data_IF_116051147599
#
_entry.id   IF_116051147599
#
_cell.length_a   1.000
_cell.length_b   1.000
_cell.length_c   1.000
_cell.angle_alpha   90.00
_cell.angle_beta   90.00
_cell.angle_gamma   90.00
#
_symmetry.space_group_name_H-M   'P 1'
#
loop_
_entity.id
_entity.type
_entity.pdbx_description
1 polymer ?
#
# COMPACT_ATOMS: atom_id res chain seq x y z
N UNK A 1 7.85 31.20 4.62
CA UNK A 1 8.52 29.34 4.45
C UNK A 1 7.90 28.07 3.98
N UNK A 2 8.70 27.71 3.27
CA UNK A 2 8.29 26.60 2.13
C UNK A 2 8.55 25.44 3.26
N UNK A 3 7.42 24.68 3.43
CA UNK A 3 7.44 23.42 4.48
C UNK A 3 7.76 22.70 3.19
N UNK A 4 8.94 21.87 3.12
CA UNK A 4 8.97 20.54 2.80
C UNK A 4 7.96 19.43 2.79
N UNK A 5 7.01 19.54 3.35
CA UNK A 5 5.55 18.43 3.31
C UNK A 5 4.91 19.00 2.33
N UNK A 6 4.80 20.25 1.55
CA UNK A 6 4.01 20.84 0.42
C UNK A 6 4.11 19.62 -0.99
N UNK A 7 5.56 18.80 -1.16
CA UNK A 7 5.87 18.13 -2.10
C UNK A 7 5.64 16.72 -1.66
N UNK A 8 4.89 16.31 -0.16
CA UNK A 8 4.46 14.92 -0.52
C UNK A 8 3.08 14.82 -1.21
N UNK A 9 3.12 13.79 -1.99
CA UNK A 9 1.44 13.36 -2.47
C UNK A 9 0.18 13.23 -0.94
N UNK A 10 -0.51 13.84 -1.49
CA UNK A 10 -1.88 13.93 -0.37
C UNK A 10 -2.33 12.25 0.04
N UNK A 11 -2.62 12.14 0.99
CA UNK A 11 -2.99 10.64 2.02
C UNK A 11 -4.04 10.18 0.61
N UNK A 12 -4.86 10.62 0.10
CA UNK A 12 -5.82 9.85 -0.87
C UNK A 12 -5.12 9.56 -2.10
N UNK A 13 -4.11 10.82 -2.75
CA UNK A 13 -3.33 9.66 -3.92
C UNK A 13 -2.23 8.86 -3.59
N UNK A 14 -2.03 8.50 -1.93
CA UNK A 14 -1.54 7.39 -1.62
C UNK A 14 -1.86 6.33 -1.97
N UNK A 15 -3.26 6.40 -0.93
CA UNK A 15 -3.94 5.26 -0.95
C UNK A 15 -4.89 4.99 -2.71
N UNK A 16 -5.20 5.40 -3.04
CA UNK A 16 -5.22 5.52 -4.97
C UNK A 16 -3.89 4.36 -5.81
N UNK A 17 -2.42 5.09 -5.19
CA UNK A 17 -1.51 4.63 -5.85
C UNK A 17 -1.28 2.98 -5.09
N UNK A 18 -2.12 2.58 -3.97
CA UNK A 18 -1.55 1.09 -3.75
C UNK A 18 -3.05 0.75 -4.03
N UNK A 19 -3.96 0.72 -4.24
CA UNK A 19 -5.13 0.44 -5.17
C UNK A 19 -4.60 0.03 -6.55
N UNK A 20 -3.94 0.65 -7.53
CA UNK A 20 -3.38 0.53 -8.34
C UNK A 20 -2.35 -0.16 -8.42
N UNK A 21 -1.63 -0.48 -7.56
CA UNK A 21 -0.25 -1.43 -7.61
C UNK A 21 -1.00 -2.63 -7.46
N UNK A 22 -1.94 -3.17 -6.18
CA UNK A 22 -2.79 -4.29 -5.60
C UNK A 22 -3.42 -4.63 -7.26
N UNK A 23 -3.80 -4.07 -8.12
CA UNK A 23 -5.12 -4.21 -9.10
C UNK A 23 -3.86 -4.27 -10.37
N UNK A 24 -2.88 -3.86 -10.35
CA UNK A 24 -1.69 -4.03 -11.41
C UNK A 24 -0.93 -5.81 -11.04
N UNK A 25 -0.97 -6.26 -9.70
CA UNK A 25 -0.79 -7.14 -9.27
C UNK A 25 -1.58 -8.39 -9.63
N UNK A 26 -3.09 -8.23 -9.25
CA UNK A 26 -3.84 -9.34 -9.63
C UNK A 26 -3.73 -9.63 -11.16
N UNK A 27 -4.00 -8.52 -12.18
CA UNK A 27 -3.22 -8.05 -13.17
C UNK A 27 -2.31 -9.68 -13.72
N UNK A 28 -1.55 -9.11 -13.22
CA UNK A 28 -0.48 -10.14 -13.18
C UNK A 28 -0.68 -11.63 -13.32
N UNK A 29 -1.83 -12.21 -11.88
CA UNK A 29 -2.13 -13.04 -11.77
C UNK A 29 -2.41 -14.20 -13.09
N UNK A 30 -1.99 -15.10 -13.37
CA UNK A 30 -2.36 -16.04 -14.10
C UNK A 30 -2.37 -17.55 -13.76
N UNK A 31 -4.00 -18.37 -13.71
CA UNK A 31 -3.76 -19.40 -13.41
C UNK A 31 -2.52 -20.71 -13.61
N UNK A 32 -2.15 -20.77 -15.48
CA UNK A 32 -1.28 -20.87 -16.20
C UNK A 32 0.51 -21.11 -15.67
N UNK A 33 0.45 -20.34 -14.70
CA UNK A 33 1.66 -19.59 -14.53
C UNK A 33 2.10 -20.82 -13.31
N UNK A 34 4.06 -21.47 -13.42
CA UNK A 34 4.61 -22.03 -12.75
C UNK A 34 3.83 -21.85 -11.34
N UNK A 35 3.66 -22.63 -10.27
CA UNK A 35 3.42 -22.68 -8.86
C UNK A 35 4.27 -21.75 -8.10
N UNK A 36 5.68 -21.57 -8.50
CA UNK A 36 6.45 -20.34 -7.95
C UNK A 36 6.09 -19.29 -8.39
N UNK A 37 5.74 -18.82 -9.50
CA UNK A 37 5.34 -17.26 -9.88
C UNK A 37 3.84 -17.17 -9.12
N UNK A 38 3.23 -17.90 -9.21
CA UNK A 38 1.23 -17.57 -8.46
C UNK A 38 1.84 -17.40 -7.52
N UNK A 39 3.00 -18.13 -6.50
CA UNK A 39 2.61 -18.21 -4.95
C UNK A 39 4.03 -16.46 -4.86
N UNK A 40 4.78 -16.21 -5.56
CA UNK A 40 5.36 -14.66 -5.55
C UNK A 40 4.46 -13.68 -5.41
N UNK A 41 3.36 -14.12 -6.56
CA UNK A 41 2.63 -12.85 -6.82
C UNK A 41 1.71 -12.96 -5.85
N UNK A 42 0.72 -14.15 -5.51
CA UNK A 42 -0.36 -13.71 -4.56
C UNK A 42 0.75 -13.36 -2.71
N UNK A 43 1.86 -13.63 -2.61
CA UNK A 43 2.78 -13.30 -1.52
C UNK A 43 2.71 -11.61 -1.39
N UNK A 44 3.20 -11.22 -2.99
CA UNK A 44 3.30 -9.53 -2.93
C UNK A 44 1.85 -8.86 -2.89
N UNK A 45 0.38 -9.68 -3.23
CA UNK A 45 -0.61 -8.83 -3.22
C UNK A 45 -0.42 -9.09 -1.57
N UNK A 46 -0.97 -10.24 -0.65
CA UNK A 46 -0.64 -10.47 0.57
C UNK A 46 0.10 -9.02 1.51
N UNK A 47 1.31 -9.23 1.34
CA UNK A 47 2.29 -8.45 1.92
C UNK A 47 1.58 -6.53 1.61
N UNK A 48 1.62 -6.26 -0.14
CA UNK A 48 0.48 -4.84 -0.21
C UNK A 48 -0.60 -4.91 0.35
N UNK A 49 -1.20 -5.29 0.43
CA UNK A 49 -2.81 -5.32 1.39
C UNK A 49 -2.40 -5.37 2.97
N UNK A 50 -1.84 -5.93 3.84
CA UNK A 50 -1.46 -5.74 4.72
C UNK A 50 -0.95 -4.33 5.35
N UNK A 51 -0.03 -4.14 4.61
CA UNK A 51 0.76 -2.45 4.44
C UNK A 51 -0.44 -1.67 4.43
N UNK A 52 -1.31 -1.74 3.27
CA UNK A 52 -1.96 -1.10 2.60
C UNK A 52 -3.34 -0.20 3.94
N UNK A 53 -4.23 -1.89 4.36
CA UNK A 53 -4.92 -1.74 5.51
C UNK A 53 -4.38 -1.38 6.67
N UNK A 54 -3.20 -1.31 7.17
CA UNK A 54 -2.55 -1.39 7.99
C UNK A 54 -2.42 0.79 8.58
N UNK A 55 -1.72 1.30 7.00
CA UNK A 55 -1.66 2.46 6.64
C UNK A 55 -3.07 3.55 7.31
N UNK A 56 -4.19 2.62 6.14
CA UNK A 56 -5.29 3.26 6.60
C UNK A 56 -6.18 3.57 7.88
N UNK A 57 -5.79 2.19 8.73
CA UNK A 57 -6.41 1.52 10.19
C UNK A 57 -5.55 3.02 11.25
N UNK A 58 -4.50 3.06 10.95
CA UNK A 58 -3.50 4.04 11.86
C UNK A 58 -3.96 5.36 11.52
N UNK A 59 -3.81 5.93 10.43
CA UNK A 59 -3.63 6.81 9.62
C UNK A 59 -4.81 7.58 9.19
N UNK A 60 -5.25 6.83 8.32
CA UNK A 60 -6.38 7.71 7.20
C UNK A 60 -7.94 7.66 8.50
N UNK A 61 -8.79 6.28 8.60
CA UNK A 61 -9.61 6.31 8.93
C UNK A 61 -10.00 7.29 10.72
N UNK A 62 -9.15 7.16 11.48
CA UNK A 62 -9.01 7.67 12.87
C UNK A 62 -9.34 8.74 12.49
N UNK A 63 -9.25 9.74 11.73
CA UNK A 63 -9.41 11.31 11.33
C UNK A 63 -10.69 11.20 10.40
N UNK A 64 -10.59 10.42 9.38
CA UNK A 64 -12.23 10.20 9.09
C UNK A 64 -13.64 10.06 10.21
N UNK A 65 -13.04 9.20 11.20
CA UNK A 65 -13.97 9.26 12.27
C UNK A 65 -14.30 9.97 13.15
N UNK A 66 -13.10 10.96 13.40
CA UNK A 66 -13.14 11.77 14.01
C UNK A 66 -13.97 13.46 13.14
N UNK A 67 -13.92 13.34 11.63
CA UNK A 67 -14.70 14.54 11.07
C UNK A 67 -16.02 13.91 10.82
N UNK A 68 -16.39 13.68 10.60
CA UNK A 68 -17.75 12.15 10.10
C UNK A 68 -17.74 10.67 10.39
N UNK A 69 -18.25 10.83 11.90
CA UNK A 69 -18.71 9.54 12.14
C UNK A 69 -19.63 8.59 11.89
N UNK A 70 -20.50 9.66 10.65
CA UNK A 70 -22.19 9.33 10.08
C UNK A 70 -21.30 8.47 8.88
N UNK A 71 -20.34 8.45 8.07
CA UNK A 71 -19.83 7.96 6.43
C UNK A 71 -20.28 6.65 7.00
N UNK A 72 -21.19 5.68 6.58
CA UNK A 72 -21.51 4.24 6.28
C UNK A 72 -20.27 3.74 5.83
N UNK A 73 -19.38 3.83 5.27
CA UNK A 73 -18.24 3.32 4.79
C UNK A 73 -16.98 2.93 5.66
N UNK A 74 -16.84 4.00 6.75
CA UNK A 74 -15.81 3.57 8.03
C UNK A 74 -16.45 2.54 8.86
N UNK A 75 -17.82 2.31 8.99
CA UNK A 75 -18.18 1.44 9.71
C UNK A 75 -17.93 -0.24 8.79
N UNK A 76 -17.76 -0.23 7.78
CA UNK A 76 -17.25 -1.49 6.39
C UNK A 76 -16.29 -1.75 6.70
N UNK A 77 -15.45 -1.03 6.43
CA UNK A 77 -13.98 -0.86 5.75
C UNK A 77 -12.88 -2.19 7.29
N UNK A 78 -13.53 -1.69 8.27
CA UNK A 78 -12.77 -2.89 9.16
C UNK A 78 -13.63 -3.78 9.06
N UNK A 79 -14.37 -4.40 9.48
CA UNK A 79 -15.07 -6.17 9.19
C UNK A 79 -14.55 -6.82 7.62
N UNK A 80 -14.32 -5.62 6.35
CA UNK A 80 -13.60 -5.91 5.05
C UNK A 80 -12.05 -6.55 5.25
N UNK A 81 -11.71 -5.73 6.08
CA UNK A 81 -10.20 -5.85 6.08
C UNK A 81 -10.06 -6.81 6.79
N UNK A 82 -10.57 -7.33 7.81
CA UNK A 82 -10.07 -8.52 8.66
C UNK A 82 -10.55 -9.61 7.84
N UNK A 83 -11.78 -9.89 7.23
CA UNK A 83 -11.96 -10.95 5.93
C UNK A 83 -10.67 -10.93 4.84
N UNK A 84 -10.11 -10.18 4.36
CA UNK A 84 -9.17 -10.01 3.84
C UNK A 84 -8.14 -10.29 4.29
N UNK A 85 -7.89 -10.24 5.77
CA UNK A 85 -6.52 -10.91 6.50
C UNK A 85 -6.82 -12.09 6.77
N UNK A 86 -8.09 -12.77 7.03
CA UNK A 86 -8.54 -14.34 6.71
C UNK A 86 -7.89 -15.06 5.84
N UNK A 87 -8.12 -14.61 4.60
CA UNK A 87 -8.15 -15.12 3.14
C UNK A 87 -6.43 -14.92 3.06
N UNK A 88 -5.92 -14.00 3.40
CA UNK A 88 -4.37 -13.53 3.32
C UNK A 88 -3.80 -14.46 4.15
N UNK A 89 -4.47 -15.03 5.09
CA UNK A 89 -3.50 -15.94 6.48
C UNK A 89 -3.59 -17.29 5.19
N UNK A 90 -4.40 -17.55 5.00
CA UNK A 90 -4.92 -19.17 3.90
C UNK A 90 -4.46 -19.14 3.43
N UNK A 91 -3.81 -18.20 2.18
CA UNK A 91 -2.94 -17.78 0.81
C UNK A 91 -1.50 -18.01 1.38
N UNK A 92 -0.99 -17.38 2.51
CA UNK A 92 0.24 -17.81 3.33
C UNK A 92 0.63 -19.04 3.12
N UNK A 93 -0.51 -19.74 3.55
CA UNK A 93 -0.47 -21.49 4.02
C UNK A 93 -0.52 -22.24 2.74
N UNK A 94 -0.92 -22.10 1.89
CA UNK A 94 -1.50 -22.60 0.35
C UNK A 94 -0.46 -22.33 -0.51
N UNK A 95 0.35 -23.67 -0.68
CA UNK A 95 1.37 -24.24 -2.41
C UNK A 95 0.53 -23.42 -3.53
N UNK A 96 1.26 -22.50 -3.60
CA UNK A 96 0.75 -22.30 -5.27
C UNK A 96 0.47 -23.71 -6.08
N UNK A 97 0.92 -24.71 -6.22
CA UNK A 97 0.61 -25.97 -6.36
C UNK A 97 -0.95 -26.52 -6.04
N UNK A 98 -1.16 -26.05 -5.38
CA UNK A 98 -2.75 -26.75 -4.50
C UNK A 98 -3.56 -25.76 -5.43
N UNK A 99 -4.93 -26.32 -5.77
CA UNK A 99 -5.85 -26.10 -6.43
C UNK A 99 -6.82 -25.16 -6.24
N UNK A 100 -6.75 -24.92 -4.38
CA UNK A 100 -7.40 -24.26 -3.57
C UNK A 100 -7.00 -22.71 -3.65
N UNK A 101 -5.19 -22.77 -4.13
CA UNK A 101 -4.79 -21.31 -4.38
C UNK A 101 -5.20 -20.84 -5.09
N UNK A 102 -5.74 -20.55 -6.19
CA UNK A 102 -6.08 -20.08 -7.59
C UNK A 102 -7.47 -19.34 -6.66
N UNK A 103 -8.20 -20.30 -6.27
CA UNK A 103 -9.74 -20.13 -5.45
C UNK A 103 -9.68 -18.96 -4.66
N UNK A 104 -8.67 -19.27 -3.51
CA UNK A 104 -8.10 -17.75 -2.91
C UNK A 104 -8.02 -16.73 -3.40
N UNK A 105 -6.96 -16.72 -4.32
CA UNK A 105 -6.65 -15.72 -5.03
C UNK A 105 -7.56 -14.96 -5.62
N UNK A 106 -8.41 -15.63 -6.60
CA UNK A 106 -10.18 -14.98 -7.13
C UNK A 106 -10.88 -14.53 -6.15
N UNK A 107 -11.31 -15.24 -4.90
CA UNK A 107 -11.74 -14.36 -3.92
C UNK A 107 -11.41 -13.18 -3.02
N UNK A 108 -10.07 -13.26 -3.06
CA UNK A 108 -9.56 -11.80 -2.35
C UNK A 108 -9.35 -11.12 -3.25
N UNK A 109 -9.45 -11.57 -4.93
CA UNK A 109 -9.39 -10.13 -5.77
C UNK A 109 -11.08 -9.80 -5.77
N UNK A 110 -11.79 -10.23 -5.60
CA UNK A 110 -13.03 -10.40 -6.00
C UNK A 110 -13.62 -9.23 -4.54
N UNK A 111 -13.37 -9.49 -3.63
CA UNK A 111 -13.12 -8.60 -2.19
C UNK A 111 -12.71 -7.32 -2.46
N UNK A 112 -11.67 -7.31 -2.84
CA UNK A 112 -10.65 -5.96 -2.65
C UNK A 112 -10.68 -5.00 -3.81
N UNK A 113 -11.67 -6.11 -5.02
CA UNK A 113 -11.84 -4.71 -5.93
C UNK A 113 -13.39 -3.77 -5.59
N UNK A 114 -14.42 -4.65 -4.66
CA UNK A 114 -15.09 -4.34 -4.00
C UNK A 114 -14.91 -2.94 -3.14
N UNK A 115 -14.34 -3.30 -2.01
CA UNK A 115 -13.76 -2.26 -0.82
C UNK A 115 -12.92 -1.24 -2.02
N UNK A 116 -12.20 -1.62 -3.12
CA UNK A 116 -11.34 -0.13 -3.69
C UNK A 116 -12.21 0.32 -4.43
N UNK A 117 -13.76 -0.28 -4.91
CA UNK A 117 -14.59 0.64 -5.40
C UNK A 117 -14.97 1.70 -4.49
N UNK A 118 -15.34 1.04 -3.60
CA UNK A 118 -16.10 2.00 -3.10
C UNK A 118 -15.11 2.68 -2.21
N UNK A 119 -14.07 2.94 -1.75
CA UNK A 119 -13.32 3.70 -1.26
C UNK A 119 -13.08 4.74 -2.59
N UNK A 120 -12.62 4.48 -3.51
CA UNK A 120 -12.24 5.30 -5.39
C UNK A 120 -13.36 6.57 -5.52
N UNK A 121 -14.58 5.62 -4.75
CA UNK A 121 -15.87 6.39 -5.51
C UNK A 121 -16.60 7.34 -4.09
N UNK A 122 -16.13 7.16 -3.23
CA UNK A 122 -17.34 7.15 -2.02
C UNK A 122 -16.27 7.92 -0.84
N UNK A 123 -15.42 6.92 -0.37
CA UNK A 123 -14.55 7.95 0.70
C UNK A 123 -13.19 8.65 0.74
N UNK A 124 -12.81 8.20 -0.69
CA UNK A 124 -11.35 9.32 -0.62
C UNK A 124 -12.00 10.35 -1.36
N UNK A 125 -12.79 10.45 -2.16
CA UNK A 125 -13.65 11.86 -2.62
C UNK A 125 -14.42 12.90 -1.72
N UNK A 126 -14.48 11.77 -0.45
CA UNK A 126 -15.56 12.92 0.64
C UNK A 126 -14.42 13.20 1.81
N UNK A 127 -13.37 12.70 1.53
CA UNK A 127 -11.93 13.24 2.92
C UNK A 127 -11.05 14.40 2.02
N UNK A 128 -11.30 14.38 0.79
CA UNK A 128 -11.23 15.37 -0.36
C UNK A 128 -12.21 16.87 -0.11
N UNK A 129 -13.21 16.40 0.02
CA UNK A 129 -14.35 17.78 0.33
C UNK A 129 -13.96 17.98 1.73
N UNK A 130 -13.69 17.10 2.80
CA UNK A 130 -14.10 17.46 4.13
C UNK A 130 -12.69 18.01 4.80
N UNK A 131 -11.60 17.75 4.41
CA UNK A 131 -10.33 17.57 5.15
C UNK A 131 -9.41 19.06 4.06
N UNK A 132 -8.99 19.88 4.05
CA UNK A 132 -7.56 20.74 3.88
C UNK A 132 -6.79 20.08 2.53
N UNK A 133 -6.20 20.52 1.63
CA UNK A 133 -4.96 20.02 1.13
C UNK A 133 -4.16 20.08 1.82
N UNK A 134 -3.67 21.02 2.59
CA UNK A 134 -2.53 21.14 3.70
C UNK A 134 -2.84 20.16 4.85
N UNK A 135 -4.09 19.70 5.44
CA UNK A 135 -3.92 18.00 5.91
C UNK A 135 -3.98 17.13 5.39
N UNK A 136 -4.66 16.60 4.27
CA UNK A 136 -3.95 15.56 3.55
C UNK A 136 -3.02 15.57 3.32
N UNK A 137 -2.06 16.19 2.47
CA UNK A 137 -0.69 16.43 2.57
C UNK A 137 0.14 16.09 3.49
N UNK A 138 -0.39 16.44 4.76
CA UNK A 138 0.58 16.60 6.21
C UNK A 138 0.03 14.76 6.76
N UNK A 139 -1.07 13.82 6.42
CA UNK A 139 -1.53 12.62 6.65
C UNK A 139 -0.59 12.00 5.46
N UNK A 140 -0.60 12.44 4.45
CA UNK A 140 0.18 11.59 3.51
C UNK A 140 1.84 11.45 3.80
N UNK A 141 2.18 12.66 4.31
CA UNK A 141 3.76 12.85 5.11
C UNK A 141 4.02 11.50 5.75
N UNK A 142 2.56 11.47 6.79
CA UNK A 142 2.73 10.36 7.94
C UNK A 142 2.57 8.97 7.44
N UNK A 143 1.87 9.00 6.05
CA UNK A 143 1.86 7.42 5.83
C UNK A 143 2.79 6.84 5.28
N UNK A 144 3.54 7.85 4.53
CA UNK A 144 5.04 7.63 3.78
C UNK A 144 6.31 7.33 4.78
N UNK A 145 6.14 8.15 5.98
CA UNK A 145 6.82 7.67 7.05
C UNK A 145 6.87 5.92 7.87
N UNK A 146 5.46 5.82 8.12
CA UNK A 146 4.64 4.53 8.47
C UNK A 146 5.29 3.60 7.37
N UNK A 147 4.76 3.57 6.05
CA UNK A 147 5.16 2.46 5.07
C UNK A 147 6.33 1.89 4.85
N UNK A 148 7.54 2.86 5.26
CA UNK A 148 9.08 2.92 5.35
C UNK A 148 9.23 1.87 6.44
N UNK A 149 8.29 2.10 7.88
CA UNK A 149 8.83 1.49 9.25
C UNK A 149 8.46 -0.53 8.58
N UNK A 150 6.79 -0.09 7.86
CA UNK A 150 6.78 -1.74 7.81
C UNK A 150 7.26 -2.57 6.44
N UNK A 151 7.56 -1.60 5.56
CA UNK A 151 8.67 -1.68 4.39
C UNK A 151 9.84 -2.45 5.12
N UNK A 152 10.47 -1.96 5.41
CA UNK A 152 12.40 -2.02 5.78
C UNK A 152 12.18 -3.67 6.41
N UNK A 153 12.19 -3.86 7.13
CA UNK A 153 11.95 -5.27 7.53
C UNK A 153 11.23 -6.33 6.84
N UNK A 154 11.08 -5.93 5.81
CA UNK A 154 10.24 -6.96 4.75
C UNK A 154 11.24 -6.83 3.35
N UNK A 155 11.95 -5.58 3.28
CA UNK A 155 12.26 -5.12 1.51
C UNK A 155 13.40 -6.13 1.12
N UNK A 156 13.85 -7.10 1.51
CA UNK A 156 14.62 -8.46 0.85
C UNK A 156 13.76 -9.42 0.54
N UNK A 157 12.86 -9.65 1.27
CA UNK A 157 11.62 -10.85 0.57
C UNK A 157 11.03 -9.79 -0.65
N UNK A 158 10.31 -8.58 0.26
CA UNK A 158 9.55 -8.30 -1.07
C UNK A 158 10.13 -8.20 -2.62
N UNK A 159 11.77 -7.51 -2.67
CA UNK A 159 12.50 -7.47 -3.91
C UNK A 159 12.99 -9.13 -4.34
N UNK A 160 12.75 -9.86 -3.56
CA UNK A 160 13.04 -11.38 -3.95
C UNK A 160 11.17 -11.56 -4.51
N UNK A 161 9.80 -11.54 -4.33
CA UNK A 161 9.11 -11.86 -4.66
C UNK A 161 8.30 -10.98 -5.78
N UNK A 162 9.04 -9.55 -5.82
CA UNK A 162 8.91 -8.60 -7.31
C UNK A 162 9.66 -9.17 -8.56
N UNK A 163 10.96 -9.79 -8.49
CA UNK A 163 11.73 -10.36 -9.00
C UNK A 163 11.47 -11.55 -9.59
N UNK A 164 10.64 -12.52 -9.15
CA UNK A 164 9.88 -13.68 -9.35
C UNK A 164 8.58 -13.89 -9.96
N UNK A 165 7.73 -12.67 -9.30
CA UNK A 165 6.06 -12.27 -9.67
C UNK A 165 6.11 -12.07 -10.94
N UNK A 166 6.95 -10.90 -11.31
CA UNK A 166 6.62 -9.98 -12.32
C UNK A 166 7.87 -10.12 -13.75
N UNK A 167 6.90 -10.45 -14.67
CA UNK A 167 8.05 -10.02 -16.18
C UNK A 167 8.86 -8.97 -15.97
N UNK A 168 10.30 -9.47 -16.60
CA UNK A 168 11.01 -7.90 -16.48
C UNK A 168 10.87 -6.50 -16.92
N UNK A 169 9.39 -6.49 -17.32
CA UNK A 169 9.25 -4.80 -18.29
C UNK A 169 7.97 -4.45 -16.61
N UNK A 170 7.49 -5.48 -15.92
CA UNK A 170 6.64 -4.58 -14.80
C UNK A 170 7.62 -4.51 -13.62
N UNK A 171 8.64 -5.24 -13.42
CA UNK A 171 9.27 -4.91 -12.27
C UNK A 171 10.43 -3.65 -12.31
N UNK A 172 10.48 -2.99 -13.73
CA UNK A 172 11.21 -1.83 -13.05
C UNK A 172 10.49 -0.23 -12.89
N UNK A 173 8.76 -0.20 -12.92
CA UNK A 173 8.02 0.53 -12.58
C UNK A 173 7.93 0.75 -11.06
N UNK A 174 7.70 -0.89 -10.48
CA UNK A 174 7.35 -0.73 -9.15
C UNK A 174 8.92 -0.72 -8.66
N UNK A 175 9.74 -1.05 -8.71
CA UNK A 175 11.17 -0.54 -8.41
C UNK A 175 11.86 0.99 -8.41
N UNK A 176 11.67 1.74 -9.66
CA UNK A 176 11.61 3.25 -9.38
C UNK A 176 10.87 3.85 -9.14
N UNK A 177 9.77 3.41 -8.58
CA UNK A 177 9.01 4.80 -7.28
C UNK A 177 9.59 4.23 -5.91
N UNK A 178 10.10 3.21 -5.93
CA UNK A 178 10.57 3.15 -4.42
C UNK A 178 12.15 3.27 -3.96
N UNK A 179 12.82 3.47 -5.27
CA UNK A 179 14.25 4.08 -5.54
C UNK A 179 14.40 5.59 -6.27
N UNK A 180 13.29 6.29 -6.63
CA UNK A 180 13.22 7.47 -6.38
C UNK A 180 13.37 8.15 -4.80
N UNK A 181 12.18 7.53 -4.23
CA UNK A 181 12.13 7.62 -2.54
C UNK A 181 13.05 7.50 -1.73
N UNK A 182 13.97 6.46 -1.98
CA UNK A 182 15.45 6.59 -1.20
C UNK A 182 16.28 7.13 -1.48
N UNK A 183 16.81 7.80 -3.10
CA UNK A 183 17.78 8.37 -3.64
C UNK A 183 17.47 9.76 -2.63
N UNK A 184 16.37 10.55 -2.97
CA UNK A 184 15.86 11.57 -1.87
C UNK A 184 16.44 11.84 -0.53
N UNK A 185 16.40 10.72 0.18
CA UNK A 185 17.26 10.36 1.22
C UNK A 185 18.65 10.23 1.70
N UNK A 186 19.29 10.04 0.58
CA UNK A 186 20.60 9.75 0.45
C UNK A 186 21.53 11.20 0.28
N UNK A 187 21.02 11.85 -0.56
CA UNK A 187 21.51 13.14 -1.29
C UNK A 187 20.76 14.09 -0.52
N UNK A 188 19.97 14.43 0.32
CA UNK A 188 19.95 15.45 1.21
C UNK A 188 21.27 16.61 1.56
N UNK A 189 21.25 17.68 1.98
CA UNK A 189 22.36 18.40 2.68
C UNK A 189 23.16 17.82 3.72
N UNK A 190 24.85 17.78 3.79
CA UNK A 190 25.25 17.18 4.75
C UNK A 190 25.27 18.66 5.82
N UNK A 191 24.98 18.72 6.78
CA UNK A 191 24.90 19.86 8.23
C UNK A 191 26.35 20.26 7.79
N UNK A 192 26.81 21.41 7.80
CA UNK A 192 27.88 21.70 8.18
C UNK A 192 27.91 21.77 9.71
N UNK A 193 29.46 21.02 9.84
CA UNK A 193 30.23 21.07 10.96
C UNK A 193 30.17 22.56 11.87
N UNK A 194 29.58 22.67 12.98
CA UNK A 194 30.28 24.02 13.49
C UNK A 194 31.56 23.63 14.83
N UNK A 195 32.72 24.26 14.02
CA UNK A 195 33.53 24.51 14.83
C UNK A 195 32.91 25.72 15.60
N UNK A 196 33.57 24.89 17.00
CA UNK A 196 33.45 25.42 18.77
C UNK A 196 34.74 26.27 18.53
N UNK A 197 34.40 28.16 18.95
CA UNK A 197 35.40 28.89 19.78
C UNK A 197 36.20 28.22 21.20
N UNK A 198 37.28 28.26 21.32
CA UNK A 198 37.63 28.47 22.28
C UNK A 198 37.55 29.54 23.57
#
# INVERSE_FOLDING_TARGET
MFSLNKLCPTITNMIRFDHSHVMVTFHQYEKDKSPRVKKALADTICDALEIHATLEEEIFYPVMRQRDAGEPFIHKAEPEHMEMRRMIDELRRTSGADPRHDKLVMELMRDVMHHVADEETTLLPHAEAKLSRDMLTDMGAKMTRRRLELVGPKAGKLAKEHAVGFSGSAAAVVVGLASALFAAKAFGPKKPWKSSPA
#
